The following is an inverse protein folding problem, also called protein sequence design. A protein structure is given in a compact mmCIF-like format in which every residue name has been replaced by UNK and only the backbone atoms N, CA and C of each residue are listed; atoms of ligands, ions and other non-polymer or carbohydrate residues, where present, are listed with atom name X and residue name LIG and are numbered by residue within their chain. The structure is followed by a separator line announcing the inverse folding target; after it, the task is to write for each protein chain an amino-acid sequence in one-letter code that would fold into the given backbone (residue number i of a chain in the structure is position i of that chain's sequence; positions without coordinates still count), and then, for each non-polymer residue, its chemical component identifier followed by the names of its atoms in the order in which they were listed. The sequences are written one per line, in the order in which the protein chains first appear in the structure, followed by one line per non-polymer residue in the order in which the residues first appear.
data_IF_121100595740
#
_entry.id   IF_121100595740
#
_cell.length_a   1.000
_cell.length_b   1.000
_cell.length_c   1.000
_cell.angle_alpha   90.00
_cell.angle_beta   90.00
_cell.angle_gamma   90.00
#
_symmetry.space_group_name_H-M   'P 1'
#
loop_
_entity.id
_entity.type
_entity.pdbx_description
1 polymer ?
#
# COMPACT_ATOMS: atom_id res chain seq x y z
N UNK A 1 -11.50 15.65 -11.94
CA UNK A 1 -11.12 14.90 -13.33
C UNK A 1 -9.75 14.60 -13.96
N UNK A 2 -10.45 13.27 -14.68
CA UNK A 2 -9.58 12.60 -15.01
C UNK A 2 -8.35 13.55 -16.23
N UNK A 3 -7.54 13.16 -15.76
CA UNK A 3 -6.03 14.39 -16.79
C UNK A 3 -6.81 13.51 -18.56
N UNK A 4 -6.65 14.91 -19.87
CA UNK A 4 -7.08 14.38 -20.98
C UNK A 4 -6.42 13.12 -21.19
N UNK A 5 -5.35 13.53 -21.12
CA UNK A 5 -4.26 12.11 -22.12
C UNK A 5 -4.56 10.98 -21.36
N UNK A 6 -4.67 10.72 -20.00
CA UNK A 6 -5.28 9.62 -19.18
C UNK A 6 -6.48 8.98 -19.65
N UNK A 7 -7.35 10.13 -20.05
CA UNK A 7 -9.12 9.64 -20.76
C UNK A 7 -8.60 8.64 -21.76
N UNK A 8 -8.14 9.65 -23.07
CA UNK A 8 -7.55 9.10 -24.58
C UNK A 8 -6.84 7.74 -24.14
N UNK A 9 -5.71 7.88 -23.66
CA UNK A 9 -5.09 6.02 -23.21
C UNK A 9 -6.39 5.04 -23.15
N UNK A 10 -7.38 5.63 -22.18
CA UNK A 10 -8.40 4.70 -21.68
C UNK A 10 -9.32 4.11 -22.96
N UNK A 11 -9.45 5.35 -23.86
CA UNK A 11 -10.85 5.06 -24.80
C UNK A 11 -10.73 3.84 -25.49
N UNK A 12 -9.49 3.58 -26.26
CA UNK A 12 -9.79 1.87 -26.99
C UNK A 12 -10.11 0.95 -25.87
N UNK A 13 -9.96 0.55 -24.38
CA UNK A 13 -10.33 -0.69 -23.96
C UNK A 13 -11.68 -0.40 -23.94
N UNK A 14 -12.34 1.03 -23.67
CA UNK A 14 -13.29 0.99 -23.89
C UNK A 14 -14.85 0.11 -25.14
N UNK A 15 -14.29 0.09 -26.10
CA UNK A 15 -14.31 -0.12 -27.51
C UNK A 15 -13.92 -1.51 -28.65
N UNK A 16 -12.87 -0.90 -28.61
CA UNK A 16 -11.88 -1.69 -29.61
C UNK A 16 -10.88 -3.33 -28.91
N UNK A 17 -10.35 -3.01 -27.73
CA UNK A 17 -9.18 -4.02 -27.30
C UNK A 17 -10.11 -4.35 -25.57
N UNK A 18 -11.16 -5.24 -26.12
CA UNK A 18 -12.12 -5.55 -24.42
C UNK A 18 -11.88 -7.10 -24.55
N UNK A 19 -10.50 -7.88 -25.25
CA UNK A 19 -10.40 -9.55 -24.90
C UNK A 19 -10.15 -9.40 -22.97
N UNK A 20 -10.54 -10.89 -22.83
CA UNK A 20 -9.84 -11.51 -21.70
C UNK A 20 -8.47 -11.35 -21.71
N UNK A 21 -8.01 -11.11 -21.04
CA UNK A 21 -6.58 -11.04 -21.00
C UNK A 21 -6.00 -12.80 -20.83
N UNK A 22 -6.81 -13.39 -20.18
CA UNK A 22 -6.48 -14.91 -19.59
C UNK A 22 -6.53 -15.71 -20.90
N UNK A 23 -6.99 -15.44 -21.72
CA UNK A 23 -7.56 -16.32 -22.85
C UNK A 23 -6.52 -16.29 -24.15
N UNK A 24 -6.18 -17.59 -25.00
CA UNK A 24 -5.22 -18.23 -25.41
C UNK A 24 -5.28 -17.60 -26.54
N UNK A 25 -6.58 -17.01 -27.38
CA UNK A 25 -6.71 -16.54 -28.88
C UNK A 25 -6.43 -15.38 -28.92
N UNK A 26 -6.18 -15.17 -30.06
CA UNK A 26 -5.85 -13.55 -30.51
C UNK A 26 -6.49 -12.27 -29.84
N UNK A 27 -7.57 -12.04 -29.38
CA UNK A 27 -8.20 -11.01 -29.04
C UNK A 27 -7.69 -10.98 -27.49
N UNK A 28 -7.10 -12.11 -26.65
CA UNK A 28 -7.10 -12.51 -25.23
C UNK A 28 -5.81 -12.33 -25.82
N UNK A 29 -4.72 -12.29 -26.66
CA UNK A 29 -3.18 -12.21 -26.12
C UNK A 29 -2.66 -10.70 -26.47
N UNK A 30 -3.87 -10.11 -27.08
CA UNK A 30 -3.80 -8.35 -27.43
C UNK A 30 -4.12 -7.79 -25.79
N UNK A 31 -5.17 -8.08 -25.43
CA UNK A 31 -5.63 -7.42 -23.75
C UNK A 31 -4.31 -7.85 -23.29
N UNK A 32 -3.68 -8.90 -23.43
CA UNK A 32 -2.73 -9.31 -22.16
C UNK A 32 -1.55 -8.52 -22.17
N UNK A 33 -1.40 -8.33 -23.84
CA UNK A 33 -0.09 -7.48 -24.05
C UNK A 33 -0.23 -6.09 -23.35
N UNK A 34 -0.87 -5.20 -23.86
CA UNK A 34 -1.52 -3.95 -23.19
C UNK A 34 -1.26 -3.82 -21.39
N UNK A 35 -1.76 -4.93 -20.83
CA UNK A 35 -1.95 -5.06 -19.67
C UNK A 35 -0.38 -5.62 -18.70
N UNK A 36 0.71 -6.01 -19.60
CA UNK A 36 1.72 -6.49 -19.74
C UNK A 36 2.36 -5.01 -19.56
N UNK A 37 2.23 -4.26 -20.62
CA UNK A 37 2.78 -2.87 -21.30
C UNK A 37 2.50 -2.26 -19.81
N UNK A 38 1.50 -2.12 -19.09
CA UNK A 38 1.18 -1.11 -18.37
C UNK A 38 1.60 -1.70 -17.20
N UNK A 39 2.03 -2.88 -16.94
CA UNK A 39 2.50 -3.09 -15.49
C UNK A 39 3.86 -2.60 -15.64
N UNK A 40 4.85 -3.02 -16.84
CA UNK A 40 5.96 -2.66 -16.80
C UNK A 40 6.26 -1.56 -16.66
N UNK A 41 5.37 -0.02 -17.12
CA UNK A 41 5.38 1.21 -17.33
C UNK A 41 5.35 1.48 -15.31
N UNK A 42 4.09 0.82 -15.16
CA UNK A 42 4.11 1.00 -14.03
C UNK A 42 5.55 0.78 -12.58
N UNK A 43 5.92 -0.15 -12.48
CA UNK A 43 7.11 -0.74 -11.91
C UNK A 43 8.37 0.11 -12.67
N UNK A 44 8.47 0.46 -13.80
CA UNK A 44 9.42 1.48 -14.58
C UNK A 44 9.58 3.07 -13.45
N UNK A 45 8.11 3.32 -13.45
CA UNK A 45 7.97 4.72 -12.49
C UNK A 45 8.17 3.98 -11.05
N UNK A 46 7.90 3.19 -10.36
CA UNK A 46 8.31 2.72 -9.28
C UNK A 46 9.35 2.81 -9.05
N UNK A 47 10.43 1.91 -9.83
CA UNK A 47 11.58 1.43 -9.22
C UNK A 47 11.65 0.15 -8.71
N UNK A 48 10.46 -0.35 -9.15
CA UNK A 48 10.08 -1.76 -9.22
C UNK A 48 10.31 -3.03 -10.19
N UNK A 49 10.25 -4.00 -10.05
CA UNK A 49 10.15 -5.55 -10.60
C UNK A 49 8.61 -5.38 -11.70
N UNK A 50 8.42 -5.79 -12.47
CA UNK A 50 6.69 -6.03 -12.98
C UNK A 50 6.29 -6.97 -12.15
N UNK A 51 7.02 -8.18 -11.63
CA UNK A 51 6.42 -9.30 -10.77
C UNK A 51 5.90 -8.96 -9.17
N UNK A 52 6.27 -7.46 -8.75
CA UNK A 52 6.22 -6.77 -7.54
C UNK A 52 4.70 -5.98 -7.82
N UNK A 53 4.27 -5.52 -9.04
CA UNK A 53 3.49 -4.65 -9.15
C UNK A 53 2.09 -5.59 -9.06
N UNK A 54 1.21 -5.44 -8.62
CA UNK A 54 -0.52 -5.52 -8.60
C UNK A 54 -1.31 -4.90 -8.61
N UNK A 55 -2.29 -4.51 -9.52
CA UNK A 55 -3.35 -4.20 -10.00
C UNK A 55 -4.01 -4.94 -9.64
N UNK A 56 -5.08 -3.98 -8.56
CA UNK A 56 -6.45 -4.07 -7.86
C UNK A 56 -7.43 -3.27 -8.35
N UNK A 57 -8.37 -3.62 -7.83
CA UNK A 57 -9.65 -2.30 -7.96
C UNK A 57 -10.13 -1.60 -7.63
N UNK A 58 -9.42 -1.17 -6.00
CA UNK A 58 -9.21 0.25 -6.03
C UNK A 58 -8.51 -0.18 -4.43
N UNK A 59 -8.35 0.94 -3.52
CA UNK A 59 -7.50 1.40 -2.25
C UNK A 59 -8.07 0.13 -1.04
N UNK A 60 -9.43 0.04 -1.12
CA UNK A 60 -9.92 -1.13 -0.35
C UNK A 60 -9.47 -2.65 -0.51
N UNK A 61 -9.43 -3.04 -1.83
CA UNK A 61 -8.83 -4.17 -2.03
C UNK A 61 -7.33 -4.21 -1.92
N UNK A 62 -6.67 -3.33 -2.00
CA UNK A 62 -5.31 -3.05 -1.86
C UNK A 62 -4.62 -3.31 -0.46
N UNK A 63 -5.78 -2.77 0.37
CA UNK A 63 -5.25 -2.55 1.99
C UNK A 63 -5.80 -3.84 2.66
N UNK A 64 -6.88 -4.35 1.94
CA UNK A 64 -7.00 -5.94 2.21
C UNK A 64 -5.91 -7.23 1.96
N UNK A 65 -5.49 -6.96 0.56
CA UNK A 65 -4.58 -7.89 0.35
C UNK A 65 -2.97 -7.83 0.78
N UNK A 66 -2.88 -6.11 1.12
CA UNK A 66 -1.42 -5.56 2.26
C UNK A 66 -1.22 -5.98 3.15
N UNK A 67 -2.57 -5.57 4.04
CA UNK A 67 -2.76 -5.97 5.86
C UNK A 67 -3.11 -7.27 6.06
N UNK A 68 -4.05 -8.06 5.24
CA UNK A 68 -4.66 -9.14 5.89
C UNK A 68 -3.86 -10.37 5.56
N UNK A 69 -3.55 -10.05 4.02
CA UNK A 69 -2.81 -11.09 3.88
C UNK A 69 -1.37 -11.26 4.54
N UNK A 70 -0.72 -10.27 4.44
CA UNK A 70 0.89 -10.30 5.39
C UNK A 70 0.83 -10.60 6.68
N UNK A 71 -0.37 -10.19 7.46
CA UNK A 71 -0.77 -10.90 8.58
C UNK A 71 -0.71 -12.10 9.09
N UNK A 72 -1.38 -12.66 7.81
CA UNK A 72 -2.24 -14.15 7.75
C UNK A 72 -0.61 -14.98 7.08
N UNK A 73 -0.33 -14.62 6.47
CA UNK A 73 1.14 -15.14 5.82
C UNK A 73 2.00 -15.11 7.56
N UNK A 74 2.29 -13.78 8.12
CA UNK A 74 3.09 -14.08 9.46
C UNK A 74 2.85 -14.50 10.49
N UNK A 75 1.61 -14.88 10.52
CA UNK A 75 0.73 -15.27 11.80
C UNK A 75 1.83 -16.04 13.03
N UNK A 76 2.37 -17.33 11.89
CA UNK A 76 3.71 -18.09 13.33
C UNK A 76 4.31 -17.20 13.56
N UNK A 77 4.63 -15.84 13.36
CA UNK A 77 6.02 -15.72 13.27
C UNK A 77 5.75 -14.36 15.00
N UNK A 78 4.45 -13.97 14.57
CA UNK A 78 4.15 -13.10 15.85
C UNK A 78 2.21 -12.95 15.34
N UNK A 79 1.60 -11.91 15.93
CA UNK A 79 0.48 -11.28 16.33
C UNK A 79 0.02 -9.93 16.55
N UNK A 80 1.01 -9.41 16.73
CA UNK A 80 1.10 -8.06 17.11
C UNK A 80 1.27 -7.04 15.59
N UNK A 81 0.21 -6.11 15.31
CA UNK A 81 0.49 -5.32 14.58
C UNK A 81 0.36 -3.78 15.40
N UNK A 82 0.86 -3.00 14.46
CA UNK A 82 0.73 -1.41 14.73
C UNK A 82 0.70 -0.58 13.44
N UNK A 83 -0.45 0.51 13.37
CA UNK A 83 -0.87 1.18 12.70
C UNK A 83 -1.24 2.60 13.67
N UNK A 84 -1.27 4.16 12.50
CA UNK A 84 -1.37 4.79 13.16
C UNK A 84 -3.04 4.96 13.53
N UNK A 85 -3.63 5.97 14.56
CA UNK A 85 -4.52 6.53 14.73
C UNK A 85 -5.71 7.12 13.67
N UNK A 86 -4.97 7.81 12.26
CA UNK A 86 -5.55 8.52 11.34
C UNK A 86 -5.25 7.77 10.11
N UNK A 87 -5.23 6.38 10.21
CA UNK A 87 -5.41 5.82 8.57
C UNK A 87 -6.46 5.85 8.35
N UNK A 88 -6.66 5.52 6.99
CA UNK A 88 -7.85 5.27 6.01
C UNK A 88 -8.63 4.11 6.58
N UNK A 89 -10.13 4.87 6.66
CA UNK A 89 -10.78 3.74 7.28
C UNK A 89 -10.73 2.27 6.78
N UNK A 90 -9.90 2.01 5.24
CA UNK A 90 -9.60 0.46 4.54
C UNK A 90 -8.53 0.05 5.50
N UNK A 91 -7.41 0.35 5.92
CA UNK A 91 -6.86 0.20 7.04
C UNK A 91 -7.48 -0.25 8.04
N UNK A 92 -7.60 0.52 9.16
CA UNK A 92 -8.30 0.59 9.88
C UNK A 92 -9.37 -0.67 9.98
N UNK A 93 -10.74 -0.30 9.20
CA UNK A 93 -10.71 -2.24 9.25
C UNK A 93 -10.45 -3.14 8.89
N UNK A 94 -9.08 -3.35 8.51
CA UNK A 94 -8.75 -4.57 8.57
C UNK A 94 -7.55 -4.56 9.97
N UNK A 95 -7.41 -3.83 10.16
CA UNK A 95 -6.91 -4.27 11.98
C UNK A 95 -7.72 -4.82 13.08
N UNK A 96 -9.15 -3.71 12.72
CA UNK A 96 -9.83 -4.45 13.52
C UNK A 96 -10.51 -5.63 13.61
N UNK A 97 -10.85 -6.16 12.54
CA UNK A 97 -11.06 -7.21 12.36
C UNK A 97 -9.98 -8.29 12.48
N UNK A 98 -8.89 -8.05 12.58
CA UNK A 98 -7.75 -9.09 12.73
C UNK A 98 -7.60 -9.19 14.13
N UNK A 99 -8.26 -8.64 15.05
CA UNK A 99 -7.54 -8.24 16.43
C UNK A 99 -9.25 -9.45 17.02
N UNK A 100 -10.27 -8.40 16.14
CA UNK A 100 -11.90 -9.08 16.88
C UNK A 100 -11.89 -10.39 16.45
N UNK A 101 -12.07 -11.32 15.27
CA UNK A 101 -12.11 -12.52 14.62
C UNK A 101 -10.41 -13.49 14.82
N UNK A 102 -8.81 -12.78 14.25
CA UNK A 102 -8.19 -13.63 14.07
C UNK A 102 -7.55 -13.48 15.10
N UNK A 103 -7.17 -13.24 16.11
CA UNK A 103 -6.48 -12.90 17.97
C UNK A 103 -4.93 -12.30 17.35
N UNK A 104 -5.31 -11.26 16.81
CA UNK A 104 -4.28 -10.16 16.86
C UNK A 104 -4.28 -9.10 17.60
N UNK A 105 -2.87 -8.81 18.11
CA UNK A 105 -2.75 -7.49 18.70
C UNK A 105 -3.12 -5.72 17.94
N UNK A 106 -3.73 -5.05 17.99
CA UNK A 106 -3.27 -4.12 17.66
C UNK A 106 -3.00 -2.68 18.31
N UNK A 107 -1.45 -2.53 18.03
CA UNK A 107 -1.35 -0.90 18.86
C UNK A 107 -1.66 0.37 17.66
N UNK A 108 -2.64 1.06 18.27
CA UNK A 108 -3.06 2.28 17.68
C UNK A 108 -2.00 4.07 17.99
N UNK A 109 -0.91 4.03 17.07
CA UNK A 109 -0.05 5.43 17.71
C UNK A 109 -1.16 6.33 17.64
N UNK A 110 -0.59 6.68 18.60
CA UNK A 110 -1.10 8.12 18.83
C UNK A 110 -0.59 9.79 17.49
N UNK A 111 -1.13 10.86 17.10
CA UNK A 111 -0.58 11.35 16.30
C UNK A 111 -0.86 12.96 17.43
N UNK A 112 0.40 14.11 17.27
CA UNK A 112 0.08 14.96 17.73
C UNK A 112 -1.17 16.03 17.01
N UNK A 113 -0.63 17.56 17.98
CA UNK A 113 -1.90 18.50 16.80
C UNK A 113 -1.48 18.73 15.54
N UNK A 114 -0.65 18.53 14.89
CA UNK A 114 -0.48 18.34 13.10
C UNK A 114 -0.64 17.09 12.68
N UNK A 115 -0.81 16.34 13.57
CA UNK A 115 -1.66 14.75 13.12
C UNK A 115 -0.47 13.70 12.23
N UNK A 116 0.98 14.14 13.42
CA UNK A 116 1.99 13.54 13.10
C UNK A 116 2.47 12.21 13.75
N UNK A 117 2.76 10.95 13.45
CA UNK A 117 3.11 10.01 14.24
C UNK A 117 4.43 10.13 14.66
N UNK A 118 4.83 10.23 15.63
CA UNK A 118 6.62 9.87 16.12
C UNK A 118 6.55 8.88 15.80
N UNK A 119 8.40 9.00 15.48
CA UNK A 119 9.45 7.96 15.39
C UNK A 119 9.38 6.86 16.94
N UNK A 120 9.41 7.81 17.73
CA UNK A 120 9.78 7.44 18.99
C UNK A 120 8.69 6.66 19.42
N UNK A 121 7.38 7.31 19.26
CA UNK A 121 6.36 6.51 19.77
C UNK A 121 6.16 5.00 18.61
N UNK A 122 6.75 5.09 17.65
CA UNK A 122 6.53 3.63 17.20
C UNK A 122 7.74 2.91 17.57
N UNK A 123 8.66 2.90 18.11
CA UNK A 123 10.18 2.52 19.38
C UNK A 123 9.68 1.63 20.15
N UNK A 124 8.54 2.81 21.39
CA UNK A 124 8.47 2.04 21.99
C UNK A 124 7.30 1.34 22.06
N UNK A 125 6.77 1.35 20.69
CA UNK A 125 5.21 0.24 20.34
C UNK A 125 5.87 -1.16 19.82
N UNK A 126 7.29 -1.22 19.24
CA UNK A 126 7.68 -2.30 18.93
C UNK A 126 7.49 -3.12 19.60
N UNK A 127 7.69 -4.46 19.25
CA UNK A 127 7.26 -5.96 20.50
C UNK A 127 8.31 -6.45 19.70
N UNK A 128 8.64 -7.89 20.87
CA UNK A 128 9.20 -9.19 19.78
C UNK A 128 8.39 -10.18 18.48
N UNK A 129 6.99 -9.96 18.99
CA UNK A 129 6.36 -10.38 18.00
C UNK A 129 5.23 -9.35 16.87
N UNK A 130 5.96 -8.06 17.01
CA UNK A 130 5.69 -7.29 16.17
C UNK A 130 5.93 -7.71 14.15
N UNK A 131 4.89 -8.00 13.50
CA UNK A 131 4.75 -8.64 12.46
C UNK A 131 5.08 -7.34 11.19
N UNK A 132 4.10 -6.44 11.61
CA UNK A 132 3.49 -5.45 10.37
C UNK A 132 3.37 -4.38 11.16
N UNK A 133 4.13 -2.88 10.76
CA UNK A 133 3.56 -1.14 10.76
C UNK A 133 3.08 -1.35 9.74
N UNK A 134 1.64 -0.22 9.84
CA UNK A 134 1.10 0.05 8.73
C UNK A 134 0.70 1.65 9.15
N UNK A 135 1.41 2.51 8.29
CA UNK A 135 1.41 4.01 8.23
C UNK A 135 1.18 4.57 6.99
N UNK A 136 0.29 5.59 6.92
CA UNK A 136 0.03 6.12 5.44
C UNK A 136 1.13 7.15 5.20
N UNK A 137 1.44 7.75 4.00
CA UNK A 137 2.36 8.27 3.50
C UNK A 137 1.46 10.38 3.68
N UNK A 138 0.75 10.34 3.52
CA UNK A 138 -0.08 11.44 3.47
C UNK A 138 -1.39 11.32 3.62
N UNK A 139 -2.13 11.81 4.80
CA UNK A 139 -3.81 12.00 5.25
C UNK A 139 -4.07 12.99 3.98
N UNK A 140 -5.44 11.92 4.01
CA UNK A 140 -6.34 12.02 2.59
C UNK A 140 -7.72 13.62 3.48
N UNK A 141 -7.73 13.72 4.66
CA UNK A 141 -8.29 14.55 4.82
C UNK A 141 -7.81 16.36 5.62
N UNK A 142 -6.57 16.14 6.53
CA UNK A 142 -5.80 16.94 7.31
C UNK A 142 -4.75 16.99 6.37
N UNK A 143 -4.14 16.44 5.47
CA UNK A 143 -3.20 16.91 4.37
C UNK A 143 -1.44 16.53 5.06
N UNK A 144 -1.57 16.24 6.42
CA UNK A 144 -0.58 16.28 6.75
C UNK A 144 0.36 14.99 6.12
N UNK A 145 1.86 15.52 6.00
CA UNK A 145 3.02 14.33 5.44
C UNK A 145 3.37 13.60 6.08
N UNK A 146 3.63 12.08 6.31
CA UNK A 146 3.99 11.29 8.15
C UNK A 146 5.62 11.06 7.63
N UNK A 147 6.64 11.20 8.59
CA UNK A 147 7.86 10.46 8.34
C UNK A 147 8.27 9.23 8.37
N UNK A 148 7.41 9.10 6.75
CA UNK A 148 7.70 7.33 6.42
C UNK A 148 8.92 6.91 5.91
N UNK A 149 10.09 7.35 5.74
CA UNK A 149 11.16 7.17 5.56
C UNK A 149 11.80 6.64 6.91
N UNK A 150 11.60 7.73 7.91
CA UNK A 150 12.24 7.43 9.24
C UNK A 150 11.47 5.80 9.82
N UNK A 151 9.99 5.98 10.13
CA UNK A 151 9.38 5.24 10.63
C UNK A 151 9.72 3.69 9.86
N UNK A 152 10.00 3.73 8.65
CA UNK A 152 10.66 2.54 7.79
C UNK A 152 11.69 2.07 7.89
N UNK A 153 12.79 3.15 8.17
CA UNK A 153 14.20 2.72 8.57
C UNK A 153 14.30 2.24 10.12
N UNK A 154 13.67 2.46 10.82
CA UNK A 154 13.19 1.58 12.05
C UNK A 154 12.27 0.61 11.97
N UNK A 155 11.54 0.17 11.41
CA UNK A 155 11.22 -1.20 10.96
C UNK A 155 11.83 -1.94 10.23
N UNK A 156 12.84 -1.56 9.59
CA UNK A 156 13.57 -2.58 9.10
C UNK A 156 14.80 -2.75 10.17
N UNK A 157 15.17 -2.04 11.16
CA UNK A 157 16.25 -1.76 12.29
C UNK A 157 15.82 -3.48 13.03
N UNK A 158 14.49 -3.44 13.06
CA UNK A 158 13.88 -4.72 14.10
C UNK A 158 13.40 -5.77 13.29
N UNK A 159 13.39 -5.51 11.50
CA UNK A 159 12.79 -6.99 11.07
C UNK A 159 11.43 -7.00 10.79
N UNK A 160 11.19 -5.67 11.30
CA UNK A 160 9.29 -6.03 11.09
C UNK A 160 9.06 -5.42 9.57
N UNK A 161 8.12 -5.69 9.07
CA UNK A 161 7.50 -4.99 7.80
C UNK A 161 6.97 -3.91 7.84
N UNK A 162 7.22 -2.84 6.94
CA UNK A 162 6.50 -1.72 6.77
C UNK A 162 5.56 -1.51 5.85
N UNK A 163 4.45 -1.43 5.72
CA UNK A 163 3.11 -0.66 4.58
C UNK A 163 3.01 1.03 5.09
N UNK A 164 3.00 1.02 3.58
CA UNK A 164 2.70 2.63 3.87
C UNK A 164 0.89 2.66 2.64
N UNK A 165 0.17 3.58 2.86
CA UNK A 165 -0.82 3.85 2.26
C UNK A 165 -0.53 5.36 1.60
N UNK A 166 -0.05 5.02 0.36
CA UNK A 166 0.99 6.38 -0.19
C UNK A 166 -0.37 6.92 -1.84
N UNK A 167 -1.61 6.45 -1.45
CA UNK A 167 -3.06 7.12 -2.43
C UNK A 167 -2.20 8.25 -2.72
N UNK A 168 -2.43 9.45 -1.57
CA UNK A 168 -2.33 10.76 -1.51
C UNK A 168 -1.12 11.56 -1.68
N UNK A 169 0.00 10.17 -2.12
CA UNK A 169 1.28 10.85 -2.20
C UNK A 169 1.58 10.86 -3.85
N UNK A 170 1.09 10.16 -4.36
CA UNK A 170 1.52 9.70 -5.86
C UNK A 170 0.29 11.18 -6.62
N UNK A 171 1.90 11.36 -7.80
CA UNK A 171 0.61 12.76 -8.40
C UNK A 171 0.70 14.25 -7.82
N UNK A 172 1.17 14.35 -6.52
CA UNK A 172 0.73 15.59 -5.20
C UNK A 172 2.27 15.77 -4.87
N UNK A 173 3.29 14.95 -4.19
CA UNK A 173 4.28 14.94 -4.19
C UNK A 173 5.59 14.43 -4.42
N UNK A 174 6.77 15.37 -4.38
CA UNK A 174 7.90 14.71 -5.42
C UNK A 174 7.96 13.11 -5.17
N UNK A 175 8.14 12.56 -6.37
CA UNK A 175 8.39 10.80 -6.26
C UNK A 175 9.51 10.36 -7.00
N UNK A 176 10.27 9.74 -6.17
CA UNK A 176 11.91 9.17 -7.18
C UNK A 176 11.48 7.68 -7.27
N UNK A 177 11.07 7.02 -6.82
CA UNK A 177 10.81 5.69 -6.66
C UNK A 177 11.01 5.23 -5.05
N UNK A 178 10.08 3.98 -4.64
CA UNK A 178 9.52 3.38 -4.09
C UNK A 178 10.42 3.22 -2.76
N UNK A 179 11.49 2.98 -3.19
CA UNK A 179 12.71 2.65 -1.84
C UNK A 179 12.78 3.95 -1.00
N UNK A 180 12.27 5.59 -1.18
CA UNK A 180 12.23 6.70 -0.51
C UNK A 180 11.69 6.68 0.89
N UNK A 181 10.23 5.66 0.72
CA UNK A 181 9.68 5.10 1.82
C UNK A 181 10.64 4.71 3.01
N UNK A 182 11.25 3.34 2.20
CA UNK A 182 12.05 2.15 3.06
C UNK A 182 10.60 1.18 3.38
N UNK A 183 9.80 1.32 2.29
CA UNK A 183 8.70 0.33 3.07
C UNK A 183 9.28 -1.01 2.27
N UNK A 184 8.50 -2.01 2.80
CA UNK A 184 8.30 -3.45 2.44
C UNK A 184 7.67 -3.78 1.18
#
# INVERSE_FOLDING_TARGET
PVDPQVREAMLPFMGEIWGNPSSVHHVGRQARAHLDDARDRAAKVLGAKPSEVVFTAGGTERANLAILGTARLLKPKGRHIITSAIEHHAVLRCCEYLAQREGFEVTYLPVDREGLVSPDSLAKALRPDTILVSVMAANNEIGTIQPVAELGALCRQHGVLFHTDAVQWFGKEPFEDIHQFNAD
#
